data_IF_794067224344
#
_entry.id   IF_794067224344
#
_cell.length_a   1.000
_cell.length_b   1.000
_cell.length_c   1.000
_cell.angle_alpha   90.00
_cell.angle_beta   90.00
_cell.angle_gamma   90.00
#
_symmetry.space_group_name_H-M   'P 1'
#
loop_
_entity.id
_entity.type
_entity.pdbx_description
1 polymer ?
#
# COMPACT_ATOMS: atom_id res chain seq x y z
N UNK A 1 20.06 16.82 -5.56
CA UNK A 1 18.68 17.57 -5.62
C UNK A 1 17.58 17.18 -6.33
N UNK A 2 18.03 16.88 -7.56
CA UNK A 2 16.80 16.12 -8.61
C UNK A 2 16.32 14.98 -8.09
N UNK A 3 17.29 13.89 -7.78
CA UNK A 3 16.38 12.78 -7.06
C UNK A 3 15.79 12.68 -6.10
N UNK A 4 16.11 12.89 -4.89
CA UNK A 4 14.83 13.43 -3.95
C UNK A 4 13.49 13.91 -4.47
N UNK A 5 13.69 14.89 -5.38
CA UNK A 5 12.43 15.60 -5.85
C UNK A 5 11.79 14.71 -6.79
N UNK A 6 12.32 13.56 -7.57
CA UNK A 6 11.74 12.31 -8.31
C UNK A 6 11.05 11.43 -7.31
N UNK A 7 11.77 10.84 -6.06
CA UNK A 7 11.59 10.01 -5.31
C UNK A 7 10.01 10.74 -4.80
N UNK A 8 10.02 11.99 -4.34
CA UNK A 8 9.24 12.33 -3.72
C UNK A 8 8.10 12.54 -5.05
N UNK A 9 8.24 13.27 -5.77
CA UNK A 9 6.95 12.78 -6.93
C UNK A 9 6.06 11.65 -7.26
N UNK A 10 6.99 10.52 -7.33
CA UNK A 10 6.49 9.05 -7.43
C UNK A 10 5.69 8.64 -6.28
N UNK A 11 6.34 8.84 -5.49
CA UNK A 11 5.73 8.65 -4.03
C UNK A 11 4.27 9.17 -3.72
N UNK A 12 4.08 10.23 -4.12
CA UNK A 12 3.03 11.59 -4.10
C UNK A 12 1.74 10.67 -5.33
N UNK A 13 2.69 10.50 -6.74
CA UNK A 13 1.81 9.19 -7.65
C UNK A 13 1.23 8.43 -7.09
N UNK A 14 1.68 7.68 -6.68
CA UNK A 14 1.62 6.16 -6.05
C UNK A 14 0.65 6.51 -5.00
N UNK A 15 0.47 7.35 -3.91
CA UNK A 15 -0.56 7.86 -3.13
C UNK A 15 -1.68 8.46 -3.63
N UNK A 16 -1.69 9.26 -4.72
CA UNK A 16 -2.58 10.06 -5.24
C UNK A 16 -3.33 8.87 -5.75
N UNK A 17 -2.67 8.28 -6.98
CA UNK A 17 -3.29 7.02 -7.71
C UNK A 17 -4.10 5.68 -6.84
N UNK A 18 -3.22 5.62 -5.80
CA UNK A 18 -4.08 4.61 -4.69
C UNK A 18 -5.38 5.36 -4.52
N UNK A 19 -5.44 7.03 -3.75
CA UNK A 19 -6.45 7.19 -3.17
C UNK A 19 -7.62 7.52 -4.34
N UNK A 20 -7.14 7.92 -5.73
CA UNK A 20 -8.67 7.86 -6.68
C UNK A 20 -8.57 6.52 -7.26
N UNK A 21 -7.79 5.10 -7.13
CA UNK A 21 -9.09 3.54 -7.11
C UNK A 21 -9.91 3.41 -5.75
N UNK A 22 -9.70 3.66 -4.55
CA UNK A 22 -10.44 3.74 -3.45
C UNK A 22 -11.43 4.52 -3.53
N UNK A 23 -11.26 5.61 -3.98
CA UNK A 23 -12.48 6.94 -4.36
C UNK A 23 -13.32 6.16 -5.54
N UNK A 24 -12.89 6.06 -6.75
CA UNK A 24 -13.56 5.61 -7.57
C UNK A 24 -14.51 4.01 -7.40
N UNK A 25 -13.57 3.18 -6.59
CA UNK A 25 -14.00 1.87 -6.12
C UNK A 25 -15.16 1.87 -5.30
N UNK A 26 -14.96 2.67 -4.21
CA UNK A 26 -15.72 2.92 -3.10
C UNK A 26 -16.54 3.89 -2.74
N UNK A 27 -16.79 4.88 -3.61
CA UNK A 27 -17.09 6.13 -3.75
C UNK A 27 -16.90 7.43 -2.75
N UNK A 28 -17.07 8.74 -2.84
CA UNK A 28 -16.48 9.64 -2.25
C UNK A 28 -17.37 9.61 -0.47
N UNK A 29 -18.35 8.99 -0.59
CA UNK A 29 -19.29 8.37 0.58
C UNK A 29 -18.84 7.48 1.79
N UNK A 30 -17.69 6.49 1.25
CA UNK A 30 -17.40 5.37 2.01
C UNK A 30 -15.78 5.25 1.30
N UNK A 31 -15.06 6.70 1.28
CA UNK A 31 -13.82 6.53 0.78
C UNK A 31 -12.67 6.12 2.46
N UNK A 32 -13.35 6.69 3.72
CA UNK A 32 -12.70 6.19 4.77
C UNK A 32 -12.60 4.76 5.09
N UNK A 33 -13.89 4.39 4.75
CA UNK A 33 -14.10 2.91 5.10
C UNK A 33 -13.58 2.01 4.46
N UNK A 34 -13.33 2.22 2.85
CA UNK A 34 -12.51 1.54 2.03
C UNK A 34 -10.81 1.48 1.89
N UNK A 35 -10.45 2.72 2.31
CA UNK A 35 -9.17 2.96 2.59
C UNK A 35 -8.72 2.12 3.84
N UNK A 36 -9.58 1.84 4.80
CA UNK A 36 -9.40 1.10 6.12
C UNK A 36 -9.12 -0.11 6.17
N UNK A 37 -10.17 -0.48 4.97
CA UNK A 37 -10.45 -2.25 5.15
C UNK A 37 -9.13 -3.03 3.83
N UNK A 38 -8.88 -1.93 2.55
CA UNK A 38 -7.59 -1.81 2.23
C UNK A 38 -6.81 -2.07 2.62
N UNK A 39 -6.40 -1.00 3.60
CA UNK A 39 -5.15 -0.78 4.26
C UNK A 39 -4.96 -2.38 4.77
N UNK A 40 -6.08 -2.82 5.50
CA UNK A 40 -5.55 -3.91 6.59
C UNK A 40 -5.69 -4.91 5.92
N UNK A 41 -6.11 -5.47 4.42
CA UNK A 41 -5.74 -6.53 3.35
C UNK A 41 -4.59 -6.10 3.39
N UNK A 42 -3.58 -5.19 2.65
CA UNK A 42 -2.08 -4.69 2.30
C UNK A 42 -1.44 -5.30 3.08
N UNK A 43 -1.97 -4.47 4.63
CA UNK A 43 -1.33 -4.98 5.49
C UNK A 43 -0.83 -6.29 5.78
N UNK A 44 -1.92 -6.80 6.25
CA UNK A 44 -2.28 -8.67 6.01
C UNK A 44 -0.91 -9.40 5.11
N UNK A 45 -1.06 -9.13 3.72
CA UNK A 45 -0.39 -9.15 2.99
C UNK A 45 1.15 -9.07 3.02
N UNK A 46 1.12 -7.78 3.04
CA UNK A 46 2.46 -7.25 3.41
C UNK A 46 3.24 -8.09 4.76
N UNK A 47 2.39 -7.99 5.83
CA UNK A 47 2.88 -8.70 7.02
C UNK A 47 2.92 -10.33 7.16
N UNK A 48 2.62 -11.26 6.11
CA UNK A 48 2.66 -12.01 6.08
C UNK A 48 3.81 -12.49 4.66
N UNK A 49 4.02 -11.51 3.59
CA UNK A 49 5.55 -11.36 3.22
C UNK A 49 6.39 -11.32 4.18
N UNK A 50 6.26 -10.43 4.54
CA UNK A 50 7.72 -9.77 5.64
C UNK A 50 7.95 -11.54 6.55
N UNK A 51 6.65 -12.10 6.74
CA UNK A 51 7.33 -13.32 7.69
C UNK A 51 7.71 -14.53 7.15
N UNK A 52 7.23 -14.58 5.36
CA UNK A 52 7.75 -15.60 4.41
C UNK A 52 9.23 -15.26 4.08
N UNK A 53 9.49 -13.85 4.33
CA UNK A 53 11.11 -12.92 3.59
C UNK A 53 12.42 -13.30 5.48
N UNK A 54 11.20 -13.16 6.77
CA UNK A 54 11.80 -13.42 7.34
C UNK A 54 12.21 -14.83 7.97
N UNK A 55 11.28 -15.57 7.90
CA UNK A 55 11.49 -17.09 8.35
C UNK A 55 12.91 -17.81 7.40
N UNK A 56 13.84 -17.69 7.64
CA UNK A 56 14.55 -18.59 6.85
C UNK A 56 14.43 -19.90 6.82
N UNK A 57 14.53 -20.70 5.65
CA UNK A 57 13.96 -21.76 5.66
C UNK A 57 14.44 -22.87 6.28
N UNK A 58 13.95 -23.29 7.40
CA UNK A 58 14.82 -24.25 8.63
C UNK A 58 13.97 -25.65 7.65
N UNK A 59 15.37 -25.90 6.63
CA UNK A 59 15.55 -27.10 6.15
C UNK A 59 15.19 -28.51 7.08
N UNK A 60 14.61 -28.89 7.01
CA UNK A 60 14.18 -30.18 7.84
C UNK A 60 14.15 -31.82 6.62
#
# INVERSE_FOLDING_TARGET
>A
MALLRGLFWFALFIVFTFCFVVLFEYGPRDFASGVQKEYLRVKSVVVKQTEKIGKPKKNH
#
